data_IF_097022442409
#
_entry.id   IF_097022442409
#
_cell.length_a   1.000
_cell.length_b   1.000
_cell.length_c   1.000
_cell.angle_alpha   90.00
_cell.angle_beta   90.00
_cell.angle_gamma   90.00
#
_symmetry.space_group_name_H-M   'P 1'
#
loop_
_entity.id
_entity.type
_entity.pdbx_description
1 polymer ?
#
# COMPACT_ATOMS: atom_id res chain seq x y z
N UNK A 1 36.94 29.39 29.97
CA UNK A 1 35.96 29.52 29.93
C UNK A 1 34.98 28.41 29.62
N UNK A 2 34.17 28.09 29.58
CA UNK A 2 33.39 26.51 28.64
C UNK A 2 32.74 26.68 28.01
N UNK A 3 32.76 25.93 26.89
CA UNK A 3 31.89 25.99 25.65
C UNK A 3 30.58 25.04 26.12
N UNK A 4 29.74 25.60 26.01
CA UNK A 4 28.40 24.83 25.96
C UNK A 4 28.28 24.31 24.37
N UNK A 5 28.31 23.10 23.86
CA UNK A 5 27.77 22.42 22.61
C UNK A 5 26.32 23.11 22.00
N UNK A 6 26.28 23.49 20.79
CA UNK A 6 25.19 23.70 20.43
C UNK A 6 23.97 22.77 20.35
N UNK A 7 23.62 22.70 21.17
CA UNK A 7 22.27 22.08 21.18
C UNK A 7 21.51 21.82 19.75
N UNK A 8 21.45 21.19 19.47
CA UNK A 8 20.76 21.07 17.41
C UNK A 8 19.02 21.61 17.73
N UNK A 9 19.03 22.93 17.11
CA UNK A 9 17.58 23.34 16.83
C UNK A 9 16.82 22.02 16.01
N UNK A 10 15.73 20.95 16.57
CA UNK A 10 14.72 20.36 16.43
C UNK A 10 13.51 21.32 15.81
N UNK A 11 13.42 21.21 14.40
CA UNK A 11 12.76 21.97 13.53
C UNK A 11 11.35 21.26 14.63
N UNK A 12 10.49 21.99 15.19
CA UNK A 12 9.16 21.68 15.44
C UNK A 12 7.98 21.97 14.67
N UNK A 13 7.79 21.24 13.97
CA UNK A 13 6.65 20.59 13.13
C UNK A 13 5.25 21.29 13.51
N UNK A 14 4.95 22.42 12.62
CA UNK A 14 3.96 23.18 12.37
C UNK A 14 2.40 22.09 12.72
N UNK A 15 1.59 22.27 12.97
CA UNK A 15 0.18 21.12 13.18
C UNK A 15 -0.55 21.48 11.88
N UNK A 16 -0.83 20.27 11.24
CA UNK A 16 -1.68 20.62 9.74
C UNK A 16 -2.61 19.78 10.52
N UNK A 17 -4.10 20.39 10.65
CA UNK A 17 -5.48 19.36 11.07
C UNK A 17 -6.19 19.22 9.98
N UNK A 18 -6.62 18.11 9.69
CA UNK A 18 -7.58 17.70 8.70
C UNK A 18 -8.66 18.59 8.47
N UNK A 19 -8.79 18.93 7.16
CA UNK A 19 -9.58 19.92 6.36
C UNK A 19 -11.05 18.61 6.25
N UNK A 20 -11.98 19.69 6.62
CA UNK A 20 -13.80 18.74 6.61
C UNK A 20 -13.96 19.30 4.93
N UNK A 21 -14.89 17.81 4.37
CA UNK A 21 -15.42 18.68 3.19
C UNK A 21 -15.76 17.26 2.40
N UNK A 22 -16.17 16.87 1.08
CA UNK A 22 -16.18 16.39 0.19
C UNK A 22 -14.58 16.22 -0.32
N UNK A 23 -13.55 16.11 -0.15
CA UNK A 23 -12.85 15.92 -0.81
C UNK A 23 -12.45 14.73 -1.94
N UNK A 24 -11.51 15.03 -3.20
CA UNK A 24 -11.76 14.51 -4.41
C UNK A 24 -10.20 13.33 -4.04
N UNK A 25 -10.83 11.78 -3.57
CA UNK A 25 -9.53 11.09 -3.87
C UNK A 25 -7.94 11.50 -4.42
N UNK A 26 -7.15 11.29 -3.65
CA UNK A 26 -5.61 11.87 -4.42
C UNK A 26 -5.15 10.39 -4.09
N UNK A 27 -3.90 9.71 -5.08
CA UNK A 27 -3.09 8.75 -5.07
C UNK A 27 -1.89 8.87 -5.03
N UNK A 28 -0.74 8.48 -5.05
CA UNK A 28 0.32 8.90 -5.02
C UNK A 28 1.13 7.92 -6.38
N UNK A 29 1.74 8.71 -7.57
CA UNK A 29 1.95 7.75 -8.80
C UNK A 29 2.73 6.60 -8.78
N UNK A 30 3.68 6.55 -7.68
CA UNK A 30 4.68 5.56 -7.92
C UNK A 30 3.94 4.54 -6.84
N UNK A 31 3.32 4.59 -6.20
CA UNK A 31 2.53 3.43 -5.29
C UNK A 31 1.46 3.03 -5.88
N UNK A 32 1.29 3.57 -7.19
CA UNK A 32 0.22 2.48 -8.31
C UNK A 32 1.11 1.89 -9.30
N UNK A 33 2.23 1.72 -9.51
CA UNK A 33 2.80 0.84 -10.15
C UNK A 33 3.69 -0.36 -10.20
N UNK A 34 3.89 -0.60 -8.54
CA UNK A 34 4.89 -1.45 -7.68
C UNK A 34 4.58 -1.97 -6.70
N UNK A 35 5.04 -3.20 -6.71
CA UNK A 35 4.77 -3.78 -5.43
C UNK A 35 4.87 -3.82 -4.21
N UNK A 36 4.33 -2.63 -3.32
CA UNK A 36 4.80 -1.73 -2.23
C UNK A 36 3.77 -2.12 -0.99
N UNK A 37 3.09 -3.27 -0.86
CA UNK A 37 1.78 -3.72 -0.29
C UNK A 37 1.70 -5.01 -0.27
N UNK A 38 1.30 -5.91 0.92
CA UNK A 38 0.57 -6.63 0.39
C UNK A 38 -0.37 -7.33 0.04
N UNK A 39 -0.82 -7.81 -1.15
CA UNK A 39 -2.51 -8.15 -1.72
C UNK A 39 -3.28 -8.87 -0.93
N UNK A 40 -2.81 -9.77 0.08
CA UNK A 40 -3.68 -10.09 1.34
C UNK A 40 -3.83 -9.85 1.97
N UNK A 41 -5.25 -10.03 2.70
CA UNK A 41 -5.60 -9.73 3.91
C UNK A 41 -5.18 -10.61 5.41
N UNK A 42 -4.46 -11.29 4.78
CA UNK A 42 -3.65 -12.60 6.13
C UNK A 42 -2.40 -12.10 6.44
N UNK A 43 -1.69 -11.81 7.80
CA UNK A 43 -0.77 -11.53 8.24
C UNK A 43 0.37 -12.06 7.35
N UNK A 44 1.51 -11.49 6.31
CA UNK A 44 2.41 -11.72 5.94
C UNK A 44 3.81 -11.26 6.86
N UNK A 45 4.84 -11.74 6.47
CA UNK A 45 6.13 -11.33 6.85
C UNK A 45 7.33 -11.72 5.71
N UNK A 46 6.93 -12.56 4.99
CA UNK A 46 7.83 -12.71 3.75
C UNK A 46 8.43 -11.40 3.19
N UNK A 47 9.19 -11.24 2.93
CA UNK A 47 9.31 -10.13 1.94
C UNK A 47 8.64 -9.89 0.38
N UNK A 48 8.57 -8.59 0.21
CA UNK A 48 8.62 -8.53 -1.29
C UNK A 48 9.50 -8.39 -1.69
N UNK A 49 10.29 -9.38 -2.60
CA UNK A 49 11.60 -8.53 -3.59
C UNK A 49 11.25 -8.52 -5.41
N UNK A 50 11.83 -7.45 -5.08
CA UNK A 50 10.92 -6.90 -6.47
C UNK A 50 11.92 -6.00 -7.46
N UNK A 51 12.45 -6.81 -8.94
CA UNK A 51 13.53 -5.83 -9.88
C UNK A 51 13.15 -5.94 -11.06
N UNK A 52 13.14 -4.80 -11.72
CA UNK A 52 12.12 -4.35 -12.86
C UNK A 52 13.14 -3.56 -13.79
N UNK A 53 14.15 -4.15 -14.28
CA UNK A 53 15.30 -3.08 -15.56
C UNK A 53 16.30 -2.39 -13.88
N UNK A 54 16.45 -1.33 -14.04
CA UNK A 54 17.47 -0.38 -13.06
C UNK A 54 16.28 -0.35 -11.44
N UNK A 55 15.12 -0.76 -11.59
CA UNK A 55 14.32 -0.74 -10.27
C UNK A 55 14.33 -1.64 -9.63
N UNK A 56 14.84 -1.62 -8.38
CA UNK A 56 14.91 -2.52 -7.02
C UNK A 56 13.99 -2.43 -5.75
N UNK A 57 12.96 -3.05 -5.71
CA UNK A 57 12.39 -2.75 -4.59
C UNK A 57 12.52 -4.00 -3.35
N UNK A 58 12.71 -3.81 -2.37
CA UNK A 58 12.74 -4.85 -1.30
C UNK A 58 11.39 -4.06 -0.31
N UNK A 59 10.55 -4.83 -0.19
CA UNK A 59 9.31 -4.81 1.14
C UNK A 59 9.40 -5.39 2.36
N UNK A 60 10.14 -5.74 3.54
CA UNK A 60 10.12 -6.09 4.63
C UNK A 60 9.20 -5.71 6.09
N UNK A 61 8.93 -6.43 6.70
CA UNK A 61 8.16 -6.25 7.72
C UNK A 61 8.38 -7.20 8.99
N UNK A 62 8.66 -6.57 10.46
CA UNK A 62 8.19 -6.97 11.57
C UNK A 62 7.60 -8.24 12.05
N UNK A 63 7.90 -8.77 12.67
CA UNK A 63 6.57 -10.32 12.87
C UNK A 63 5.24 -9.84 13.77
N UNK A 64 5.44 -8.71 14.49
CA UNK A 64 4.46 -8.59 15.17
C UNK A 64 3.39 -8.07 14.35
N UNK A 65 3.65 -7.54 13.85
CA UNK A 65 2.48 -6.57 13.22
C UNK A 65 2.16 -6.82 11.60
N UNK A 66 3.14 -7.77 10.59
CA UNK A 66 2.98 -8.09 9.51
C UNK A 66 3.35 -6.93 8.22
N UNK A 67 3.48 -6.96 6.94
CA UNK A 67 3.37 -6.30 6.20
C UNK A 67 2.31 -5.35 5.91
N UNK A 68 2.26 -3.99 5.49
CA UNK A 68 1.08 -3.06 5.21
C UNK A 68 0.89 -3.89 4.18
N UNK A 69 -0.43 -3.79 4.34
CA UNK A 69 -1.36 -4.31 3.47
C UNK A 69 -1.99 -3.40 2.27
N UNK A 70 -2.64 -3.27 1.52
CA UNK A 70 -3.18 -2.76 0.16
C UNK A 70 -4.24 -2.02 0.43
N UNK A 71 -4.99 -2.39 1.46
CA UNK A 71 -5.84 -1.61 2.66
C UNK A 71 -5.49 -0.75 3.73
N UNK A 72 -4.01 -0.59 3.60
CA UNK A 72 -3.70 0.10 4.68
C UNK A 72 -3.27 1.36 4.22
N UNK A 73 -3.13 1.46 2.89
CA UNK A 73 -2.38 2.39 2.11
C UNK A 73 -3.92 3.40 1.56
N UNK A 74 -4.87 3.31 1.97
CA UNK A 74 -6.18 3.80 1.88
C UNK A 74 -6.19 5.07 3.09
N UNK A 75 -4.74 4.68 3.80
CA UNK A 75 -4.54 6.26 5.03
C UNK A 75 -4.09 7.18 4.55
N UNK A 76 -3.12 6.60 3.24
CA UNK A 76 -1.95 7.33 2.72
C UNK A 76 -2.61 8.14 1.60
N UNK A 77 -3.64 7.74 0.94
CA UNK A 77 -4.96 8.22 -0.41
C UNK A 77 -5.45 9.25 0.85
N UNK A 78 -5.60 8.99 1.90
CA UNK A 78 -6.33 9.85 2.74
C UNK A 78 -5.22 11.26 3.03
N UNK A 79 -4.60 10.55 3.51
CA UNK A 79 -3.20 12.19 4.01
C UNK A 79 -2.79 12.80 2.69
N UNK A 80 -2.38 12.36 1.34
CA UNK A 80 -1.91 12.95 0.14
C UNK A 80 -3.27 13.92 -0.26
N UNK A 81 -4.80 13.39 -0.14
CA UNK A 81 -5.88 14.03 -0.26
C UNK A 81 -6.39 15.47 0.38
N UNK A 82 -6.08 15.33 1.56
CA UNK A 82 -6.05 16.18 2.07
C UNK A 82 -4.68 17.39 1.87
N UNK A 83 -3.53 17.23 2.05
CA UNK A 83 -2.22 17.80 1.39
C UNK A 83 -2.31 18.44 0.50
N UNK A 84 -3.18 17.61 -0.79
CA UNK A 84 -3.38 18.38 -2.11
C UNK A 84 -4.04 19.46 -2.07
N UNK A 85 -5.48 19.26 -1.48
CA UNK A 85 -6.35 20.19 -1.16
C UNK A 85 -6.24 21.33 -0.20
N UNK A 86 -5.08 20.83 0.75
CA UNK A 86 -4.77 22.62 1.37
C UNK A 86 -3.97 23.35 0.76
N UNK A 87 -2.76 22.47 0.04
CA UNK A 87 -1.79 23.54 -1.35
C UNK A 87 -2.64 24.26 -1.94
N UNK A 88 -3.56 23.50 -2.80
CA UNK A 88 -4.51 23.84 -3.69
C UNK A 88 -5.31 25.31 -3.29
N UNK A 89 -5.79 25.54 -1.92
CA UNK A 89 -6.19 26.27 -1.57
C UNK A 89 -5.68 27.08 -0.73
N UNK A 90 -4.03 27.23 -1.29
CA UNK A 90 -3.34 28.02 -0.48
C UNK A 90 -3.24 27.91 1.08
N UNK A 91 -3.67 26.85 1.75
CA UNK A 91 -3.13 26.61 3.21
C UNK A 91 -1.94 26.11 3.60
N UNK A 92 -1.08 26.93 4.89
CA UNK A 92 -0.11 25.96 5.18
C UNK A 92 -0.45 24.47 5.33
N UNK A 93 0.92 23.81 4.88
CA UNK A 93 0.89 21.94 5.14
C UNK A 93 2.18 21.81 5.77
N UNK A 94 2.21 20.75 6.76
CA UNK A 94 2.90 20.16 7.02
C UNK A 94 3.18 18.63 7.39
N UNK A 95 4.19 18.15 7.93
CA UNK A 95 4.20 16.01 7.81
C UNK A 95 3.81 16.08 9.09
N UNK A 96 3.67 16.78 10.49
CA UNK A 96 3.12 17.02 11.20
C UNK A 96 1.24 16.87 11.48
N UNK A 97 0.61 15.75 10.93
CA UNK A 97 -1.24 15.44 10.56
C UNK A 97 -1.92 15.01 11.69
N UNK A 98 -2.72 15.80 12.23
CA UNK A 98 -3.96 15.49 13.05
C UNK A 98 -5.48 15.33 12.75
N UNK A 99 -6.13 14.25 12.81
CA UNK A 99 -7.10 14.29 12.49
C UNK A 99 -7.66 13.10 13.82
N UNK A 100 -9.39 12.99 13.40
CA UNK A 100 -9.91 12.13 14.24
C UNK A 100 -10.12 10.84 13.67
N UNK A 101 -10.32 9.79 14.09
CA UNK A 101 -10.44 8.23 13.40
C UNK A 101 -11.54 8.21 12.60
N UNK A 102 -12.79 8.95 13.08
CA UNK A 102 -14.41 9.21 12.56
C UNK A 102 -13.74 9.79 11.14
N UNK A 103 -12.77 10.97 10.81
CA UNK A 103 -12.55 12.12 9.79
C UNK A 103 -12.15 10.79 8.96
N UNK A 104 -10.64 10.10 9.59
CA UNK A 104 -10.32 9.03 8.29
C UNK A 104 -11.11 8.21 7.82
N UNK A 105 -11.86 7.38 8.78
CA UNK A 105 -13.17 6.05 8.12
C UNK A 105 -13.84 6.67 7.38
N UNK A 106 -14.35 8.01 7.91
CA UNK A 106 -15.55 7.87 6.85
C UNK A 106 -14.90 8.23 5.25
N UNK A 107 -13.89 9.29 5.20
CA UNK A 107 -13.57 9.76 4.13
C UNK A 107 -13.06 8.16 3.30
N UNK A 108 -12.46 6.80 3.59
CA UNK A 108 -11.99 5.85 3.15
C UNK A 108 -13.24 4.97 3.17
N UNK A 109 -14.26 5.42 3.19
CA UNK A 109 -15.71 4.54 3.32
C UNK A 109 -15.90 3.50 4.16
N UNK A 110 -15.24 3.85 5.33
CA UNK A 110 -15.46 2.66 6.27
C UNK A 110 -16.71 3.08 7.34
N UNK A 111 -16.93 1.69 8.26
CA UNK A 111 -17.71 1.80 9.62
C UNK A 111 -16.62 2.49 10.54
N UNK A 112 -17.55 3.04 11.35
CA UNK A 112 -16.97 3.91 12.53
C UNK A 112 -16.96 3.38 13.70
N UNK A 113 -17.29 1.79 13.88
CA UNK A 113 -17.31 0.91 15.27
C UNK A 113 -16.03 0.73 15.47
N UNK A 114 -15.93 0.61 16.79
CA UNK A 114 -14.73 -0.23 17.83
C UNK A 114 -14.05 -0.76 16.97
N UNK A 115 -14.74 -2.14 16.17
CA UNK A 115 -13.88 -2.91 15.54
C UNK A 115 -13.05 -2.20 14.43
N UNK A 116 -13.39 -1.18 14.12
CA UNK A 116 -12.87 -0.45 12.40
C UNK A 116 -11.79 0.72 12.96
N UNK A 117 -11.86 0.71 14.35
CA UNK A 117 -10.82 2.29 15.11
C UNK A 117 -9.89 1.39 14.95
N UNK A 118 -9.87 -0.17 15.77
CA UNK A 118 -8.93 -1.22 16.10
C UNK A 118 -8.06 -1.78 14.91
N UNK A 119 -9.06 -1.99 14.16
CA UNK A 119 -8.34 -2.13 12.33
C UNK A 119 -7.50 -0.81 11.99
N UNK A 120 -7.83 0.32 12.18
CA UNK A 120 -7.24 1.42 11.78
C UNK A 120 -6.27 1.82 13.06
N UNK A 121 -5.87 1.23 13.62
CA UNK A 121 -4.49 1.38 14.83
C UNK A 121 -3.45 0.61 14.28
N UNK A 122 -4.59 -0.81 13.95
CA UNK A 122 -3.67 -1.87 13.48
C UNK A 122 -2.66 -1.63 12.02
N UNK A 123 -3.61 -0.94 11.48
CA UNK A 123 -3.09 0.14 9.86
C UNK A 123 -2.01 0.60 10.29
N UNK A 124 -2.14 1.67 11.54
CA UNK A 124 -0.90 2.68 11.35
C UNK A 124 0.33 1.70 12.18
N UNK A 125 -0.25 0.62 12.81
CA UNK A 125 0.97 0.13 13.52
C UNK A 125 1.99 -0.88 12.17
N UNK A 126 0.98 -1.27 11.46
CA UNK A 126 1.26 -2.16 10.06
C UNK A 126 2.54 -0.91 8.76
N UNK A 127 1.56 0.49 9.08
CA UNK A 127 2.66 1.57 8.39
C UNK A 127 3.81 1.80 8.44
N UNK A 128 3.73 2.24 10.30
CA UNK A 128 4.99 2.51 10.69
C UNK A 128 5.99 1.62 10.70
N UNK A 129 5.91 -0.25 10.69
CA UNK A 129 6.66 -0.93 11.46
C UNK A 129 7.19 -1.77 10.10
N UNK A 130 6.43 -1.36 8.26
CA UNK A 130 7.13 -2.09 7.00
C UNK A 130 8.24 -1.30 6.57
N UNK A 131 9.23 -1.30 6.65
CA UNK A 131 10.39 -0.86 5.71
C UNK A 131 10.08 -1.26 4.03
N UNK A 132 10.62 -0.38 3.47
CA UNK A 132 10.91 -0.80 1.95
C UNK A 132 12.30 0.34 1.91
N UNK A 133 12.81 -0.77 1.36
CA UNK A 133 14.38 -0.26 0.29
C UNK A 133 14.57 -0.16 -1.39
N UNK A 134 14.24 0.81 -2.02
CA UNK A 134 14.41 0.98 -2.98
C UNK A 134 15.62 1.99 -4.42
N UNK A 135 15.91 1.48 -5.36
CA UNK A 135 16.16 2.74 -5.96
C UNK A 135 15.63 3.61 -6.57
N UNK A 136 13.96 3.44 -6.61
CA UNK A 136 13.59 4.43 -7.22
C UNK A 136 13.58 6.17 -7.20
N UNK A 137 13.62 6.37 -8.24
CA UNK A 137 14.14 7.69 -8.25
C UNK A 137 15.84 8.75 -8.31
N UNK A 138 16.24 7.37 -7.67
CA UNK A 138 18.12 7.50 -7.39
C UNK A 138 18.83 6.98 -8.65
N UNK A 139 17.75 7.31 -9.70
CA UNK A 139 18.84 6.90 -11.01
C UNK A 139 20.16 7.06 -11.56
N UNK A 140 20.30 8.86 -10.59
CA UNK A 140 21.88 9.33 -10.69
C UNK A 140 23.01 9.10 -9.59
N UNK A 141 22.85 8.54 -8.44
CA UNK A 141 23.59 8.52 -7.56
C UNK A 141 23.74 6.66 -7.18
N UNK A 142 23.21 5.96 -7.78
CA UNK A 142 23.05 4.61 -7.40
C UNK A 142 22.42 4.14 -5.60
N UNK A 143 22.69 4.70 -5.22
CA UNK A 143 21.71 4.84 -3.92
C UNK A 143 20.63 3.93 -3.88
N UNK A 144 20.49 3.78 -2.60
CA UNK A 144 19.13 3.00 -2.08
C UNK A 144 18.76 3.54 -1.19
N UNK A 145 17.20 4.05 -1.50
CA UNK A 145 16.39 4.75 -0.55
C UNK A 145 15.74 4.15 0.42
N UNK A 146 15.52 3.92 1.91
CA UNK A 146 15.28 3.40 3.06
C UNK A 146 13.86 3.93 3.73
N UNK A 147 12.99 3.43 3.84
CA UNK A 147 11.91 4.37 4.26
C UNK A 147 10.91 3.63 5.22
N UNK A 148 9.91 4.01 5.95
CA UNK A 148 8.35 3.51 6.35
C UNK A 148 7.57 4.06 6.15
N UNK A 149 6.24 4.01 6.00
CA UNK A 149 4.97 4.64 5.80
C UNK A 149 5.00 5.72 6.64
N UNK A 150 5.10 5.93 7.66
CA UNK A 150 4.74 6.62 8.37
C UNK A 150 5.79 6.79 9.61
N UNK A 151 6.31 7.76 9.51
CA UNK A 151 7.56 7.84 10.78
C UNK A 151 7.69 7.57 12.16
N UNK A 152 6.42 8.40 12.37
CA UNK A 152 5.98 8.21 14.17
C UNK A 152 4.73 8.47 13.48
N UNK A 153 3.22 7.77 14.73
CA UNK A 153 1.93 8.02 15.31
C UNK A 153 1.68 7.38 16.97
N UNK A 154 0.58 8.50 17.32
CA UNK A 154 0.48 8.74 18.04
C UNK A 154 -1.40 9.27 18.40
N UNK A 155 -1.77 7.82 19.64
CA UNK A 155 -3.09 8.45 20.18
C UNK A 155 -3.46 9.03 21.60
N UNK A 156 -4.21 10.31 20.71
CA UNK A 156 -4.53 11.50 21.95
C UNK A 156 -5.72 11.08 22.57
N UNK A 157 -5.97 10.79 23.65
CA UNK A 157 -6.72 10.25 24.29
C UNK A 157 -7.74 11.50 24.98
N UNK A 158 -9.18 11.67 24.85
CA UNK A 158 -9.68 12.53 24.84
C UNK A 158 -10.91 12.45 26.02
N UNK A 159 -10.33 11.91 27.04
CA UNK A 159 -11.53 11.46 28.10
C UNK A 159 -12.27 10.34 27.54
N UNK A 160 -12.98 10.42 28.97
CA UNK A 160 -14.45 9.18 28.88
C UNK A 160 -15.32 9.89 27.58
N UNK A 161 -15.61 8.61 27.07
CA UNK A 161 -16.27 8.64 25.66
C UNK A 161 -16.26 9.65 24.62
N UNK A 162 -15.14 9.86 24.11
CA UNK A 162 -14.85 10.10 23.20
C UNK A 162 -13.90 9.69 22.17
N UNK A 163 -13.97 9.49 21.16
CA UNK A 163 -12.54 8.87 20.17
C UNK A 163 -11.45 9.87 20.46
N UNK A 164 -10.20 9.20 20.92
CA UNK A 164 -9.13 10.03 20.86
C UNK A 164 -8.74 10.85 19.13
N UNK A 165 -8.40 11.57 19.22
CA UNK A 165 -7.06 12.43 18.33
C UNK A 165 -6.25 11.09 17.62
N UNK A 166 -5.69 10.69 16.52
CA UNK A 166 -4.56 10.87 15.87
C UNK A 166 -3.67 11.66 15.34
N UNK A 167 -2.22 11.97 16.01
CA UNK A 167 -1.36 12.65 15.64
C UNK A 167 -0.58 11.49 14.34
N UNK A 168 0.13 12.36 13.31
CA UNK A 168 1.03 10.92 12.28
C UNK A 168 2.35 12.18 12.11
N UNK A 169 3.21 11.65 11.55
CA UNK A 169 4.59 12.07 11.09
C UNK A 169 4.81 11.47 9.86
N UNK A 170 4.15 12.04 8.80
CA UNK A 170 4.75 11.42 7.37
C UNK A 170 6.56 11.68 6.82
N UNK A 171 6.54 10.36 6.11
CA UNK A 171 7.79 10.97 5.69
C UNK A 171 8.33 11.81 4.69
N UNK A 172 9.13 12.48 4.97
CA UNK A 172 9.92 14.08 4.21
C UNK A 172 9.43 13.11 2.42
N UNK A 173 10.10 12.33 2.26
CA UNK A 173 9.79 12.10 0.95
C UNK A 173 8.74 11.62 0.05
N UNK A 174 7.74 11.64 1.04
CA UNK A 174 6.36 11.03 0.43
C UNK A 174 5.06 12.97 0.89
N UNK A 175 5.63 13.50 1.18
CA UNK A 175 5.13 15.20 1.50
C UNK A 175 5.99 15.87 0.47
N UNK A 176 7.04 15.85 -0.04
CA UNK A 176 7.50 16.16 -0.92
C UNK A 176 7.00 16.00 -2.79
N UNK A 177 7.45 14.67 -2.61
CA UNK A 177 6.17 14.30 -3.57
C UNK A 177 4.87 14.26 -3.91
N UNK A 178 3.92 14.72 -3.27
CA UNK A 178 2.52 15.46 -2.85
C UNK A 178 2.61 16.82 -3.51
N UNK A 179 3.31 17.60 -2.52
CA UNK A 179 3.48 18.81 -2.71
C UNK A 179 4.12 19.37 -3.43
N UNK A 180 5.33 19.41 -3.64
CA UNK A 180 6.33 19.97 -4.92
C UNK A 180 6.06 19.33 -5.62
N UNK A 181 6.20 17.58 -5.96
CA UNK A 181 6.56 17.05 -7.15
C UNK A 181 5.39 16.72 -8.15
N UNK A 182 4.03 17.19 -7.47
CA UNK A 182 2.80 16.77 -8.48
C UNK A 182 2.47 15.14 -8.91
N UNK A 183 3.11 14.53 -8.06
CA UNK A 183 3.19 12.53 -8.55
C UNK A 183 2.12 12.17 -8.13
N UNK A 184 0.90 12.93 -8.52
CA UNK A 184 -0.52 12.68 -7.73
C UNK A 184 -1.58 12.29 -8.46
N UNK A 185 -2.90 11.10 -8.93
CA UNK A 185 -3.43 11.02 -9.64
C UNK A 185 -4.67 11.23 -8.61
N UNK A 186 -5.83 12.35 -8.95
CA UNK A 186 -7.34 11.83 -8.58
C UNK A 186 -7.32 10.68 -8.87
N UNK A 187 -8.25 9.75 -7.76
CA UNK A 187 -9.01 8.54 -8.03
C UNK A 187 -10.62 8.86 -7.83
N UNK A 188 -11.75 7.23 -8.37
CA UNK A 188 -12.61 7.56 -8.01
C UNK A 188 -13.35 7.08 -6.67
N UNK A 189 -13.98 7.74 -6.08
CA UNK A 189 -14.59 7.33 -4.85
C UNK A 189 -14.87 6.09 -4.79
N UNK A 190 -15.19 5.17 -5.44
CA UNK A 190 -15.86 3.91 -5.47
C UNK A 190 -14.77 2.84 -5.34
N UNK A 191 -13.13 3.28 -5.31
CA UNK A 191 -12.07 2.31 -5.92
C UNK A 191 -11.93 2.21 -3.80
N UNK A 192 -13.02 2.83 -2.51
CA UNK A 192 -12.86 2.26 -1.34
C UNK A 192 -13.63 0.87 -1.20
N UNK A 193 -14.77 0.65 -1.84
CA UNK A 193 -15.85 -0.20 -1.96
C UNK A 193 -14.73 -1.48 -2.98
N UNK A 194 -13.83 -1.71 -2.96
CA UNK A 194 -13.15 -2.78 -4.23
C UNK A 194 -12.51 -3.84 -2.70
N UNK A 195 -12.89 -5.18 -2.81
CA UNK A 195 -12.97 -5.78 -1.57
C UNK A 195 -11.93 -6.61 -1.73
N UNK A 196 -11.13 -7.32 -2.75
CA UNK A 196 -10.17 -8.22 -3.02
C UNK A 196 -8.94 -6.96 -3.36
N UNK A 197 -7.67 -7.62 -2.97
CA UNK A 197 -6.01 -6.68 -3.40
C UNK A 197 -5.71 -7.21 -4.48
N UNK A 198 -5.84 -7.60 -5.14
CA UNK A 198 -6.00 -8.01 -6.16
C UNK A 198 -6.38 -6.71 -7.51
N UNK A 199 -8.06 -6.56 -6.80
CA UNK A 199 -8.82 -5.41 -7.48
C UNK A 199 -8.02 -3.74 -7.52
N UNK A 200 -7.69 -4.18 -6.07
CA UNK A 200 -7.27 -2.69 -6.04
C UNK A 200 -6.00 -2.40 -6.26
N UNK A 201 -5.33 -3.36 -6.81
CA UNK A 201 -4.10 -2.81 -7.11
C UNK A 201 -3.94 -2.98 -8.24
N UNK A 202 -4.65 -3.40 -9.05
CA UNK A 202 -5.15 -3.25 -10.51
C UNK A 202 -5.60 -1.76 -10.57
N UNK A 203 -6.72 -1.59 -9.87
CA UNK A 203 -7.38 -0.19 -10.04
C UNK A 203 -6.16 0.60 -10.42
N UNK A 204 -5.23 0.41 -9.41
CA UNK A 204 -3.97 1.52 -9.34
C UNK A 204 -3.30 1.40 -10.66
N UNK A 205 -2.93 0.24 -11.19
CA UNK A 205 -2.23 0.39 -11.69
C UNK A 205 -2.88 0.32 -13.15
N UNK A 206 -4.19 0.16 -13.55
CA UNK A 206 -5.05 0.53 -14.90
C UNK A 206 -5.16 2.35 -14.72
N UNK A 207 -5.38 2.68 -13.52
CA UNK A 207 -5.09 4.27 -13.38
C UNK A 207 -4.13 5.03 -13.90
N UNK A 208 -3.23 4.53 -13.39
CA UNK A 208 -1.62 4.90 -13.80
C UNK A 208 -1.27 4.85 -15.59
N UNK A 209 -1.92 4.33 -16.17
CA UNK A 209 -1.12 3.63 -17.38
C UNK A 209 -2.53 4.25 -18.12
N UNK A 210 -3.72 4.32 -17.70
CA UNK A 210 -4.79 4.92 -18.55
C UNK A 210 -4.96 6.21 -19.12
N UNK A 211 -3.68 6.76 -19.39
CA UNK A 211 -3.52 8.68 -18.67
C UNK A 211 -4.48 9.06 -20.23
N UNK A 212 -3.35 9.73 -21.32
CA UNK A 212 -3.91 9.70 -22.72
C UNK A 212 -3.88 9.30 -23.73
N UNK A 213 -3.79 7.55 -23.44
CA UNK A 213 -3.86 6.78 -24.37
C UNK A 213 -5.67 5.59 -24.85
N UNK A 214 -5.86 6.87 -25.76
CA UNK A 214 -7.14 6.58 -25.98
C UNK A 214 -7.39 4.90 -26.32
N UNK A 215 -6.50 4.37 -27.35
CA UNK A 215 -6.24 2.91 -27.69
C UNK A 215 -6.30 1.59 -26.96
N UNK A 216 -6.22 2.33 -25.89
CA UNK A 216 -6.08 1.60 -24.29
C UNK A 216 -4.70 1.12 -24.05
N UNK A 217 -4.18 0.68 -22.98
CA UNK A 217 -3.04 -0.37 -22.89
C UNK A 217 -3.56 -1.93 -22.75
N UNK A 218 -1.94 -2.59 -23.09
CA UNK A 218 -2.17 -4.07 -22.60
C UNK A 218 -0.96 -4.23 -21.98
N UNK A 219 -1.32 -5.71 -21.24
CA UNK A 219 -0.26 -6.09 -20.05
C UNK A 219 -0.28 -8.05 -20.33
N UNK A 220 0.51 -8.22 -20.66
CA UNK A 220 0.85 -9.60 -20.26
C UNK A 220 0.45 -10.60 -18.72
N UNK A 221 0.05 -11.32 -18.75
CA UNK A 221 -0.42 -12.11 -17.29
C UNK A 221 0.40 -12.55 -16.83
N UNK A 222 1.86 -12.63 -17.45
CA UNK A 222 2.59 -13.21 -16.23
C UNK A 222 3.58 -12.28 -16.17
N UNK A 223 3.86 -11.19 -17.03
CA UNK A 223 4.26 -9.60 -16.56
C UNK A 223 3.51 -8.83 -15.49
N UNK A 224 2.39 -9.16 -15.68
CA UNK A 224 1.24 -8.75 -14.49
C UNK A 224 1.18 -9.24 -12.84
N UNK A 225 1.49 -10.86 -13.30
CA UNK A 225 1.51 -11.41 -11.82
C UNK A 225 2.99 -11.33 -11.31
N UNK A 226 4.04 -10.92 -11.60
CA UNK A 226 5.80 -10.13 -10.92
C UNK A 226 5.38 -9.00 -11.04
N UNK A 227 4.46 -8.16 -11.81
CA UNK A 227 4.69 -6.70 -10.99
C UNK A 227 3.60 -7.03 -10.18
N UNK A 228 2.46 -7.75 -9.66
CA UNK A 228 1.92 -7.54 -8.14
C UNK A 228 2.52 -8.09 -7.25
N UNK A 229 3.13 -8.61 -7.07
CA UNK A 229 4.52 -9.09 -5.94
C UNK A 229 3.59 -10.45 -5.13
N UNK A 230 2.44 -11.11 -5.77
CA UNK A 230 1.81 -11.69 -5.30
C UNK A 230 2.20 -13.11 -4.82
N UNK A 231 1.90 -13.26 -3.75
CA UNK A 231 2.56 -14.90 -3.50
C UNK A 231 1.79 -15.82 -4.00
N UNK A 232 0.30 -15.74 -4.48
CA UNK A 232 -0.16 -17.08 -5.31
C UNK A 232 0.33 -17.66 -6.70
N UNK A 233 0.13 -19.09 -6.92
CA UNK A 233 1.08 -19.55 -7.61
C UNK A 233 -0.13 -18.91 -9.28
N UNK A 234 0.90 -18.82 -10.08
CA UNK A 234 0.00 -17.69 -11.39
C UNK A 234 -0.98 -18.20 -11.97
N UNK A 235 -1.15 -19.76 -11.73
CA UNK A 235 -2.71 -20.81 -12.53
C UNK A 235 -3.90 -20.29 -11.20
N UNK A 236 -3.52 -19.45 -10.64
CA UNK A 236 -4.46 -19.03 -9.36
C UNK A 236 -4.46 -17.49 -9.38
N UNK A 237 -3.48 -16.74 -9.56
CA UNK A 237 -3.66 -15.30 -9.93
C UNK A 237 -4.11 -14.93 -11.68
N UNK A 238 -4.02 -16.10 -12.35
CA UNK A 238 -4.95 -15.71 -13.61
C UNK A 238 -6.28 -16.29 -13.73
N UNK A 239 -6.54 -17.10 -12.81
CA UNK A 239 -8.17 -17.58 -12.64
C UNK A 239 -8.65 -16.36 -11.74
N UNK A 240 -7.81 -15.71 -10.38
CA UNK A 240 -8.62 -14.54 -9.70
C UNK A 240 -8.37 -13.57 -10.68
N UNK A 241 -7.76 -13.21 -11.59
CA UNK A 241 -7.79 -11.79 -12.71
C UNK A 241 -8.87 -12.00 -13.84
N UNK A 242 -9.09 -13.37 -13.85
CA UNK A 242 -10.59 -13.72 -15.13
C UNK A 242 -11.34 -13.15 -14.27
N UNK A 243 -11.77 -13.71 -13.39
CA UNK A 243 -13.21 -12.96 -12.58
C UNK A 243 -12.81 -11.94 -12.86
N UNK A 244 -12.13 -10.87 -12.09
CA UNK A 244 -12.51 -9.42 -11.77
C UNK A 244 -12.58 -9.02 -13.45
N UNK A 245 -12.35 -9.31 -14.51
CA UNK A 245 -12.34 -8.91 -15.77
C UNK A 245 -13.87 -9.27 -16.28
N UNK A 246 -14.12 -10.67 -15.97
CA UNK A 246 -15.37 -11.14 -15.55
C UNK A 246 -16.41 -10.21 -15.54
N UNK A 247 -16.53 -9.76 -14.12
CA UNK A 247 -16.80 -8.85 -12.97
C UNK A 247 -17.31 -7.00 -13.43
N UNK A 248 -16.22 -6.71 -14.08
CA UNK A 248 -15.92 -5.24 -14.46
C UNK A 248 -16.28 -4.67 -12.94
N UNK A 249 -15.54 -4.96 -12.21
CA UNK A 249 -15.71 -4.10 -10.61
C UNK A 249 -14.70 -2.98 -10.75
N UNK A 250 -14.13 -2.84 -11.53
CA UNK A 250 -13.25 -1.01 -11.36
C UNK A 250 -13.71 -0.03 -12.20
N UNK A 251 -14.29 0.91 -11.21
CA UNK A 251 -14.83 2.29 -11.46
C UNK A 251 -14.02 3.01 -12.40
N UNK A 252 -15.00 3.18 -13.81
CA UNK A 252 -14.06 3.83 -14.67
C UNK A 252 -13.71 3.32 -15.79
N UNK A 253 -13.14 2.21 -15.97
CA UNK A 253 -12.61 1.18 -16.66
C UNK A 253 -13.34 -0.23 -17.23
N UNK A 254 -13.02 -0.32 -18.26
CA UNK A 254 -13.19 -1.75 -18.81
C UNK A 254 -12.17 -2.36 -18.95
N UNK A 255 -12.30 -3.79 -18.79
CA UNK A 255 -11.28 -4.76 -19.15
C UNK A 255 -11.67 -5.20 -20.05
N UNK A 256 -10.96 -6.30 -20.88
CA UNK A 256 -10.82 -7.44 -21.64
C UNK A 256 -9.57 -8.45 -21.82
N UNK A 257 -9.72 -9.20 -21.99
CA UNK A 257 -8.71 -10.91 -22.20
C UNK A 257 -8.64 -10.46 -23.85
N UNK A 258 -7.55 -10.47 -24.02
CA UNK A 258 -7.02 -10.95 -25.49
C UNK A 258 -5.96 -12.03 -25.51
N UNK A 259 -5.54 -12.73 -26.71
CA UNK A 259 -5.01 -14.25 -26.91
C UNK A 259 -4.08 -13.85 -28.02
N UNK A 260 -3.09 -13.49 -28.28
CA UNK A 260 -2.14 -13.09 -29.27
C UNK A 260 -2.23 -14.79 -29.94
N UNK A 261 -1.85 -14.51 -31.12
CA UNK A 261 -1.35 -16.08 -31.89
C UNK A 261 -0.52 -16.54 -31.60
N UNK A 262 0.29 -16.09 -30.41
CA UNK A 262 1.42 -16.67 -29.89
C UNK A 262 1.09 -17.63 -28.30
N UNK A 263 -0.43 -17.29 -28.30
CA UNK A 263 -1.22 -18.50 -27.18
C UNK A 263 -0.95 -17.28 -25.75
N UNK A 264 0.00 -16.35 -25.95
CA UNK A 264 -0.08 -15.23 -24.91
C UNK A 264 -1.09 -14.39 -24.85
N UNK A 265 -1.74 -14.66 -23.31
CA UNK A 265 -2.80 -13.88 -22.74
C UNK A 265 -2.56 -12.83 -22.06
N UNK A 266 -3.10 -11.83 -22.30
CA UNK A 266 -3.21 -10.16 -22.24
C UNK A 266 -4.37 -9.74 -21.11
N UNK A 267 -3.99 -8.76 -20.54
CA UNK A 267 -4.83 -8.05 -20.40
C UNK A 267 -5.40 -6.43 -21.14
N UNK A 268 -6.25 -6.46 -21.62
CA UNK A 268 -6.25 -4.86 -22.04
C UNK A 268 -7.20 -4.29 -21.33
N UNK A 269 -7.27 -2.92 -21.20
CA UNK A 269 -7.85 -1.85 -20.85
C UNK A 269 -8.48 -0.91 -21.54
N UNK A 270 -9.40 -0.08 -21.66
CA UNK A 270 -9.53 1.54 -21.90
C UNK A 270 -10.56 2.27 -20.94
N UNK A 271 -10.90 3.60 -20.62
CA UNK A 271 -11.96 4.14 -19.76
C UNK A 271 -13.00 3.90 -20.62
N UNK A 272 -13.87 3.91 -19.67
CA UNK A 272 -15.16 3.28 -20.25
C UNK A 272 -15.82 4.19 -20.83
N UNK A 273 -16.56 4.20 -22.23
CA UNK A 273 -17.30 5.12 -22.88
C UNK A 273 -18.66 5.08 -22.07
N UNK A 274 -19.17 6.24 -21.98
CA UNK A 274 -20.25 6.82 -21.37
C UNK A 274 -20.22 8.04 -20.32
N UNK A 275 -19.04 8.67 -19.98
CA UNK A 275 -19.25 9.77 -19.04
C UNK A 275 -17.09 10.31 -19.37
N UNK A 276 -17.17 11.70 -19.90
CA UNK A 276 -15.82 11.65 -20.03
C UNK A 276 -15.79 12.47 -18.58
N UNK A 277 -14.48 12.51 -17.78
CA UNK A 277 -14.30 12.69 -16.64
C UNK A 277 -14.32 14.76 -16.91
N UNK A 278 -15.20 15.34 -16.32
CA UNK A 278 -15.19 16.88 -16.73
C UNK A 278 -14.32 17.72 -16.92
N UNK A 279 -13.42 17.74 -17.64
CA UNK A 279 -12.75 19.48 -17.49
C UNK A 279 -12.39 20.58 -18.18
N UNK A 280 -12.33 21.64 -17.50
CA UNK A 280 -11.53 22.81 -17.83
C UNK A 280 -12.28 23.51 -16.80
N UNK A 281 -11.15 24.19 -16.26
CA UNK A 281 -11.09 25.66 -15.54
C UNK A 281 -9.81 26.32 -16.23
N UNK A 282 -9.18 27.35 -16.16
CA UNK A 282 -8.28 27.72 -16.36
C UNK A 282 -7.15 28.10 -16.07
N UNK A 283 -6.08 27.87 -16.15
CA UNK A 283 -4.35 28.34 -15.61
C UNK A 283 -4.89 29.57 -15.42
N UNK A 284 -4.28 30.72 -14.51
CA UNK A 284 -3.94 32.06 -14.23
C UNK A 284 -2.95 32.27 -14.81
N UNK A 285 -1.98 31.75 -15.81
CA UNK A 285 -1.00 32.32 -16.53
C UNK A 285 -1.09 32.80 -18.17
N UNK A 286 -0.96 34.14 -18.28
CA UNK A 286 -0.86 34.79 -19.72
C UNK A 286 -0.02 34.03 -20.40
N UNK A 287 -0.04 33.75 -21.80
CA UNK A 287 1.05 33.11 -22.33
C UNK A 287 0.19 33.97 -23.73
N UNK A 288 1.98 35.00 -24.19
CA UNK A 288 1.65 35.69 -24.81
C UNK A 288 2.87 35.22 -26.01
N UNK A 289 2.06 34.69 -26.88
CA UNK A 289 2.69 34.27 -28.23
C UNK A 289 1.52 33.93 -29.75
N UNK A 290 1.47 34.82 -30.54
CA UNK A 290 0.57 34.22 -31.49
C UNK A 290 0.66 33.33 -32.50
N UNK A 291 -0.35 32.25 -32.50
CA UNK A 291 0.12 31.43 -34.18
C UNK A 291 -1.57 31.26 -33.86
N UNK A 292 -1.99 31.01 -35.23
CA UNK A 292 -3.58 31.35 -36.28
C UNK A 292 -4.12 29.95 -35.89
N UNK A 293 -5.12 29.73 -36.00
CA UNK A 293 -6.32 28.74 -36.56
C UNK A 293 -7.30 29.31 -36.78
N UNK A 294 -8.39 28.89 -37.52
CA UNK A 294 -9.59 29.81 -37.21
C UNK A 294 -10.84 29.20 -36.60
N UNK A 295 -11.49 30.01 -36.03
CA UNK A 295 -12.81 29.24 -35.04
C UNK A 295 -14.03 28.92 -35.60
N UNK A 296 -14.41 27.72 -35.31
CA UNK A 296 -16.11 27.16 -35.78
C UNK A 296 -16.83 27.13 -34.74
N UNK A 297 -18.26 27.71 -35.29
CA UNK A 297 -19.26 27.84 -34.99
C UNK A 297 -19.95 27.14 -33.80
N UNK A 298 -20.13 27.79 -32.21
CA UNK A 298 -21.32 27.90 -31.72
C UNK A 298 -21.18 29.35 -30.38
N UNK A 299 -22.40 29.85 -30.48
CA UNK A 299 -22.32 30.98 -29.47
C UNK A 299 -23.85 31.55 -29.13
N UNK A 300 -24.41 30.81 -27.90
CA UNK A 300 -25.39 31.47 -26.98
C UNK A 300 -24.87 31.54 -25.51
N UNK A 301 -24.99 32.87 -25.30
CA UNK A 301 -26.44 33.07 -24.35
C UNK A 301 -26.71 32.95 -22.82
N UNK A 302 -25.90 33.81 -22.33
CA UNK A 302 -25.78 33.67 -20.50
C UNK A 302 -27.25 33.50 -20.15
N UNK A 303 -27.88 32.62 -19.39
CA UNK A 303 -29.50 32.80 -18.26
C UNK A 303 -29.34 32.49 -17.24
N UNK A 304 -29.68 33.14 -15.99
CA UNK A 304 -29.70 32.97 -14.68
C UNK A 304 -29.79 31.61 -14.67
N UNK A 305 -29.05 31.52 -13.46
CA UNK A 305 -29.27 30.54 -11.61
C UNK A 305 -31.00 30.17 -11.65
N UNK A 306 -30.71 28.12 -11.92
CA UNK A 306 -31.57 27.32 -10.86
C UNK A 306 -30.72 26.86 -10.26
N UNK A 307 -31.40 26.24 -9.17
CA UNK A 307 -30.97 25.21 -7.94
C UNK A 307 -31.25 23.71 -8.04
N UNK A 308 -30.16 22.79 -8.35
CA UNK A 308 -30.75 21.83 -8.76
C UNK A 308 -29.09 20.41 -8.29
N UNK A 309 -29.40 19.48 -7.37
CA UNK A 309 -28.10 18.64 -7.12
C UNK A 309 -27.73 18.08 -8.35
N UNK A 310 -26.48 18.28 -8.62
CA UNK A 310 -25.26 17.52 -9.54
C UNK A 310 -24.62 16.83 -8.83
N UNK A 311 -23.88 15.55 -8.81
CA UNK A 311 -22.44 15.05 -8.82
C UNK A 311 -21.52 15.61 -9.48
N UNK A 312 -21.03 16.58 -9.93
CA UNK A 312 -20.17 17.00 -10.62
C UNK A 312 -18.58 16.64 -10.01
N UNK A 313 -17.91 15.87 -10.85
CA UNK A 313 -16.63 15.49 -10.65
C UNK A 313 -15.58 16.32 -10.94
N UNK A 314 -14.74 16.86 -10.08
CA UNK A 314 -13.82 17.92 -10.46
C UNK A 314 -12.48 17.54 -11.91
N UNK A 315 -12.06 18.70 -12.42
CA UNK A 315 -11.58 18.40 -13.59
C UNK A 315 -10.02 17.51 -13.77
N UNK A 316 -9.84 16.95 -14.40
CA UNK A 316 -8.35 15.68 -14.91
C UNK A 316 -7.24 16.56 -14.73
N UNK A 317 -5.88 16.37 -14.33
CA UNK A 317 -4.81 16.64 -14.42
C UNK A 317 -4.55 17.03 -16.10
N UNK A 318 -3.46 17.65 -16.43
CA UNK A 318 -3.15 18.14 -17.81
C UNK A 318 -1.64 17.69 -18.03
N UNK A 319 -0.93 17.51 -16.86
CA UNK A 319 0.59 17.19 -17.03
C UNK A 319 0.87 16.00 -16.33
N UNK A 320 1.22 14.78 -16.78
CA UNK A 320 1.60 13.73 -16.34
C UNK A 320 1.80 12.66 -17.81
N UNK A 321 2.55 12.03 -17.73
CA UNK A 321 3.56 11.12 -18.85
C UNK A 321 4.12 11.75 -20.09
N UNK A 322 4.86 12.63 -20.07
CA UNK A 322 5.34 12.99 -21.04
C UNK A 322 7.31 12.69 -20.42
N UNK A 323 7.27 11.46 -19.98
CA UNK A 323 8.38 10.61 -20.94
C UNK A 323 8.54 9.14 -20.40
N UNK A 324 9.32 8.69 -21.14
CA UNK A 324 9.63 7.00 -21.51
C UNK A 324 8.72 5.84 -20.74
N UNK A 325 8.72 4.84 -21.67
CA UNK A 325 8.48 3.52 -21.28
C UNK A 325 9.47 2.88 -20.91
N UNK A 326 9.28 2.82 -19.11
CA UNK A 326 10.28 1.51 -18.36
C UNK A 326 9.53 0.09 -19.29
N UNK A 327 10.52 -0.80 -19.32
CA UNK A 327 10.41 -1.68 -20.15
C UNK A 327 10.78 -1.54 -22.05
N UNK A 328 12.06 -1.41 -22.07
CA UNK A 328 12.09 -2.17 -23.72
C UNK A 328 12.70 -3.32 -23.35
N UNK A 329 12.49 -4.56 -23.80
CA UNK A 329 13.68 -5.51 -23.53
C UNK A 329 12.66 -6.54 -22.62
N UNK A 330 12.24 -7.85 -23.09
CA UNK A 330 12.12 -8.65 -22.37
C UNK A 330 13.11 -9.86 -21.56
N UNK A 331 13.24 -9.85 -20.80
CA UNK A 331 14.17 -11.28 -19.70
C UNK A 331 14.07 -12.48 -19.87
N UNK A 332 14.85 -13.01 -20.88
CA UNK A 332 15.25 -14.12 -21.30
C UNK A 332 15.91 -14.72 -19.75
N UNK A 333 15.47 -15.38 -18.86
CA UNK A 333 15.24 -16.42 -17.51
C UNK A 333 15.37 -17.43 -17.21
N UNK A 334 16.90 -18.50 -17.27
CA UNK A 334 16.99 -19.49 -16.49
C UNK A 334 16.33 -20.36 -15.45
N UNK A 335 15.65 -21.20 -15.19
CA UNK A 335 14.74 -21.28 -13.77
C UNK A 335 16.26 -21.78 -12.75
N UNK A 336 17.06 -21.84 -12.43
CA UNK A 336 18.08 -22.47 -11.47
C UNK A 336 16.89 -22.98 -10.35
N UNK A 337 16.91 -24.90 -10.29
CA UNK A 337 16.34 -25.91 -9.65
C UNK A 337 17.09 -25.52 -7.92
N UNK A 338 16.49 -25.16 -6.92
CA UNK A 338 16.63 -25.44 -5.44
C UNK A 338 16.46 -26.55 -5.63
N UNK A 339 17.88 -27.22 -5.17
CA UNK A 339 17.99 -28.48 -4.41
C UNK A 339 17.17 -29.15 -2.57
N UNK A 340 16.59 -30.00 -2.65
CA UNK A 340 15.91 -30.23 -0.93
C UNK A 340 17.24 -30.47 -0.58
N UNK A 341 17.17 -30.68 0.70
CA UNK A 341 17.58 -30.61 1.86
C UNK A 341 16.87 -32.21 2.16
N UNK A 342 18.01 -32.86 1.95
CA UNK A 342 17.82 -34.70 2.79
C UNK A 342 19.00 -34.56 3.53
N UNK A 343 17.84 -35.32 4.50
CA UNK A 343 18.84 -36.34 5.76
C UNK A 343 19.38 -37.13 5.27
N UNK A 344 20.60 -37.50 5.48
CA UNK A 344 21.60 -38.29 5.79
C UNK A 344 21.83 -39.14 6.87
N UNK A 345 21.25 -40.52 6.70
CA UNK A 345 21.35 -40.99 8.00
C UNK A 345 22.28 -42.53 7.51
N UNK A 346 23.29 -43.25 8.57
CA UNK A 346 24.36 -44.24 7.76
C UNK A 346 25.22 -43.49 7.49
N UNK A 347 26.64 -44.03 7.60
CA UNK A 347 27.26 -44.78 8.94
C UNK A 347 28.34 -45.43 8.16
N UNK A 348 29.31 -45.84 8.81
CA UNK A 348 30.79 -45.99 7.99
C UNK A 348 31.02 -46.90 10.02
N UNK A 349 31.54 -48.11 9.20
CA UNK A 349 32.31 -48.88 10.24
C UNK A 349 33.98 -48.59 9.97
N UNK A 350 34.64 -49.27 11.20
CA UNK A 350 36.06 -49.15 11.71
C UNK A 350 36.46 -50.09 12.88
N UNK A 351 36.95 -51.46 12.36
CA UNK A 351 36.88 -52.54 13.32
C UNK A 351 38.46 -52.30 14.23
N UNK A 352 38.15 -52.56 15.36
CA UNK A 352 39.13 -52.67 16.42
C UNK A 352 38.64 -53.53 17.60
N UNK A 353 39.52 -54.27 18.11
CA UNK A 353 39.05 -54.98 19.60
C UNK A 353 40.33 -55.23 20.18
N UNK A 354 40.48 -55.83 21.93
CA UNK A 354 39.65 -56.36 22.50
C UNK A 354 40.17 -55.71 23.49
N UNK A 355 39.22 -56.04 24.77
CA UNK A 355 38.83 -56.30 26.19
C UNK A 355 39.81 -54.82 27.43
N UNK A 356 38.91 -55.18 28.60
CA UNK A 356 38.61 -55.79 29.28
C UNK A 356 37.30 -55.62 30.59
N UNK A 357 36.43 -56.81 30.89
CA UNK A 357 36.49 -57.01 32.36
C UNK A 357 35.74 -55.48 33.44
N UNK A 358 34.33 -55.65 32.95
CA UNK A 358 33.62 -56.00 34.55
C UNK A 358 31.95 -56.47 34.82
N UNK A 359 31.61 -57.11 35.26
CA UNK A 359 29.90 -57.56 35.54
C UNK A 359 30.17 -58.00 37.27
N UNK A 360 29.46 -58.15 37.91
CA UNK A 360 27.67 -58.68 37.83
C UNK A 360 27.42 -57.30 39.09
N UNK A 361 26.11 -57.45 39.81
CA UNK A 361 24.73 -58.43 40.06
C UNK A 361 23.41 -57.23 40.16
N UNK A 362 23.14 -58.07 40.65
CA UNK A 362 21.39 -57.69 41.62
C UNK A 362 20.97 -58.12 42.56
N UNK A 363 20.50 -57.37 42.71
CA UNK A 363 19.13 -58.01 43.86
C UNK A 363 18.56 -57.02 45.28
N UNK A 364 17.18 -56.50 44.97
CA UNK A 364 16.27 -57.22 46.06
C UNK A 364 16.54 -57.63 47.35
N UNK A 365 15.32 -56.52 48.54
CA UNK A 365 14.09 -57.17 48.45
C UNK A 365 13.42 -56.12 49.57
N UNK A 366 11.86 -55.71 49.19
CA UNK A 366 10.86 -55.00 50.57
C UNK A 366 10.50 -54.14 51.63
N UNK A 367 9.90 -53.45 51.81
CA UNK A 367 8.57 -52.97 52.32
C UNK A 367 8.40 -53.31 53.95
N UNK A 368 7.84 -52.78 54.63
CA UNK A 368 6.65 -52.46 54.81
C UNK A 368 6.48 -50.91 55.41
N UNK A 369 4.44 -50.84 54.96
CA UNK A 369 3.42 -50.34 55.90
C UNK A 369 3.55 -49.22 56.41
N UNK A 370 2.59 -48.47 57.23
CA UNK A 370 1.07 -48.39 56.93
C UNK A 370 0.50 -47.17 56.81
N UNK A 371 -0.49 -46.98 56.42
CA UNK A 371 -1.88 -46.18 57.09
C UNK A 371 -1.72 -44.74 56.75
N UNK A 372 -3.45 -43.85 56.29
CA UNK A 372 -3.95 -42.49 56.17
C UNK A 372 -4.34 -42.64 57.60
N UNK A 373 -4.99 -41.25 57.94
CA UNK A 373 -5.83 -40.34 56.83
C UNK A 373 -5.86 -38.60 57.32
N UNK A 374 -6.74 -37.83 57.54
CA UNK A 374 -7.25 -36.17 57.04
C UNK A 374 -8.80 -35.99 57.41
N UNK A 375 -8.79 -34.72 57.60
CA UNK A 375 -8.27 -33.68 57.53
C UNK A 375 -7.60 -32.83 58.72
N UNK A 376 -9.11 -31.99 59.22
CA UNK A 376 -9.70 -31.56 58.97
C UNK A 376 -10.22 -29.36 58.49
N UNK A 377 -11.39 -28.73 58.48
CA UNK A 377 -10.94 -27.01 58.05
C UNK A 377 -11.42 -26.83 59.22
N UNK A 378 -11.52 -25.44 59.81
CA UNK A 378 -12.32 -24.50 60.58
C UNK A 378 -13.29 -23.14 59.49
N UNK A 379 -14.76 -22.95 59.43
CA UNK A 379 -15.00 -22.38 59.22
C UNK A 379 -15.91 -21.66 60.82
N UNK A 380 -15.74 -20.09 60.53
CA UNK A 380 -16.56 -19.63 62.22
C UNK A 380 -16.53 -18.20 61.65
N UNK A 381 -17.84 -17.34 62.05
CA UNK A 381 -17.45 -15.99 61.94
C UNK A 381 -17.83 -15.27 62.90
N UNK A 382 -16.80 -13.85 63.07
CA UNK A 382 -17.84 -12.78 63.46
C UNK A 382 -17.69 -11.78 62.68
#
# INVERSE_FOLDING_TARGET
MSMRPRTGSGEQLELFRALRGDLAPRDAQDLMAYPFFSLAKTHRTTPIDFTAGDVTIRVEAVPEHGMATIWDADVLIWAASQLVEARDAGLTTSRLMAATPYEILTFIGRGTSLRDYLRLKAAFDRLQSTTVLTSLHQRSERRLHRFSWINEWTQLDRGPGRPGGIQMILPDWFYRAIVEGALVLTIDKAYFALTGGLERWLYRLVRKHCGRQRSGWRFDFRHLHVKSGSLSPFRRFAFELRDIIRRQPLPGYTLFVEVEASGRVLLAFEPACGKPAGGFVLSGTQPDVTSGTAPACHRERKSSLSHGQKRQIGAPNLESNLDRSNFRGAPLWKTSPQQPLKSGSRGIREDADPSALSRPRALEVRSPATSRPVPPKPEGAS
#
